data_IF_782478719585
#
_entry.id   IF_782478719585
#
_cell.length_a   1.000
_cell.length_b   1.000
_cell.length_c   1.000
_cell.angle_alpha   90.00
_cell.angle_beta   90.00
_cell.angle_gamma   90.00
#
_symmetry.space_group_name_H-M   'P 1'
#
loop_
_entity.id
_entity.type
_entity.pdbx_description
1 polymer ?
#
# COMPACT_ATOMS: atom_id res chain seq x y z
N UNK A 1 -4.55 14.82 17.65
CA UNK A 1 -4.53 13.96 16.65
C UNK A 1 -3.16 13.93 16.21
N UNK A 2 -2.28 13.46 15.93
CA UNK A 2 -0.96 13.27 15.42
C UNK A 2 -1.15 13.38 13.93
N UNK A 3 -0.33 14.56 13.54
CA UNK A 3 -0.37 14.62 12.05
C UNK A 3 0.40 12.86 11.35
N UNK A 4 -0.50 12.07 11.21
CA UNK A 4 0.30 11.12 10.38
C UNK A 4 1.49 11.61 9.18
N UNK A 5 2.60 11.17 9.28
CA UNK A 5 4.05 11.72 8.65
C UNK A 5 3.87 10.52 7.37
N UNK A 6 3.55 11.04 6.50
CA UNK A 6 4.37 10.54 4.98
C UNK A 6 5.94 10.11 5.05
N UNK A 7 6.51 8.93 4.70
CA UNK A 7 7.44 8.83 3.90
C UNK A 7 7.07 8.96 2.54
N UNK A 8 8.20 9.90 1.75
CA UNK A 8 8.12 10.29 0.48
C UNK A 8 9.28 10.21 -0.15
N UNK A 9 9.35 9.32 -1.22
CA UNK A 9 10.63 8.74 -1.74
C UNK A 9 10.28 9.25 -2.98
N UNK A 10 11.36 9.94 -4.02
CA UNK A 10 11.50 10.37 -5.46
C UNK A 10 12.43 9.52 -6.30
N UNK A 11 12.10 8.70 -6.90
CA UNK A 11 13.00 7.96 -8.74
C UNK A 11 12.74 9.23 -9.86
N UNK A 12 13.83 8.56 -10.60
CA UNK A 12 13.38 9.45 -12.13
C UNK A 12 12.04 9.10 -12.63
N UNK A 13 11.59 7.48 -12.28
CA UNK A 13 10.31 7.15 -13.08
C UNK A 13 9.23 7.45 -11.95
N UNK A 14 9.29 7.67 -10.86
CA UNK A 14 8.11 7.51 -9.86
C UNK A 14 8.15 8.32 -8.37
N UNK A 15 7.11 8.99 -7.85
CA UNK A 15 7.42 9.01 -6.51
C UNK A 15 6.33 8.17 -5.52
N UNK A 16 6.72 7.60 -4.36
CA UNK A 16 5.86 7.45 -3.84
C UNK A 16 5.68 8.41 -2.73
N UNK A 17 4.52 8.11 -2.17
CA UNK A 17 3.91 8.27 -0.61
C UNK A 17 3.50 7.36 0.09
N UNK A 18 3.88 6.97 1.27
CA UNK A 18 4.06 5.99 2.37
C UNK A 18 3.37 6.43 3.61
N UNK A 19 2.06 6.30 4.00
CA UNK A 19 1.72 6.63 5.28
C UNK A 19 2.43 5.75 6.50
N UNK A 20 2.74 6.61 7.47
CA UNK A 20 3.72 5.69 8.50
C UNK A 20 2.71 5.78 9.30
N UNK A 21 2.00 4.40 10.12
CA UNK A 21 1.45 4.16 11.09
C UNK A 21 1.61 4.74 12.71
N UNK A 22 1.47 5.50 12.81
CA UNK A 22 1.87 6.74 13.88
C UNK A 22 3.07 6.41 14.99
N UNK A 23 4.06 7.16 14.77
CA UNK A 23 4.82 6.56 15.06
C UNK A 23 6.64 5.03 15.14
N UNK A 24 5.51 4.49 14.00
CA UNK A 24 6.60 3.48 13.35
C UNK A 24 7.75 3.67 12.98
N UNK A 25 8.75 3.02 13.70
CA UNK A 25 10.09 3.03 12.75
C UNK A 25 9.97 2.75 11.16
N UNK A 26 10.62 3.49 10.32
CA UNK A 26 10.40 3.27 9.08
C UNK A 26 10.89 1.91 8.41
N UNK A 27 12.22 1.35 9.18
CA UNK A 27 12.45 0.14 9.35
C UNK A 27 11.80 -1.27 9.49
N UNK A 28 10.58 -0.74 10.58
CA UNK A 28 9.84 -1.73 11.16
C UNK A 28 8.42 -1.56 10.40
N UNK A 29 7.95 -0.48 9.33
CA UNK A 29 6.72 -0.71 8.88
C UNK A 29 6.45 -1.84 8.25
N UNK A 30 5.00 -2.79 9.11
CA UNK A 30 4.50 -3.69 8.02
C UNK A 30 3.22 -3.59 7.44
N UNK A 31 2.61 -2.57 7.56
CA UNK A 31 1.60 -1.85 6.63
C UNK A 31 1.94 -0.65 5.67
N UNK A 32 2.21 -0.50 4.98
CA UNK A 32 2.23 0.52 3.98
C UNK A 32 1.25 1.07 2.97
N UNK A 33 0.14 1.89 3.54
CA UNK A 33 -0.86 2.60 2.72
C UNK A 33 -0.02 3.56 1.59
N UNK A 34 0.20 3.69 0.49
CA UNK A 34 1.01 4.23 -0.32
C UNK A 34 -0.15 4.81 -1.49
N UNK A 35 0.28 5.98 -1.78
CA UNK A 35 0.18 6.19 -3.19
C UNK A 35 1.38 6.34 -4.28
N UNK A 36 1.47 5.84 -5.47
CA UNK A 36 2.76 5.80 -6.07
C UNK A 36 1.89 6.67 -7.21
N UNK A 37 3.13 7.65 -7.64
CA UNK A 37 2.86 8.91 -8.80
C UNK A 37 3.80 8.60 -9.74
N UNK A 38 3.80 8.56 -11.20
CA UNK A 38 4.09 7.99 -12.73
C UNK A 38 4.62 9.60 -12.97
N UNK A 39 5.49 10.20 -13.73
CA UNK A 39 6.32 11.01 -14.24
C UNK A 39 4.80 12.25 -15.16
N UNK A 40 3.80 10.84 -15.54
CA UNK A 40 2.67 11.83 -16.50
C UNK A 40 1.57 12.28 -15.49
N UNK A 41 1.61 11.95 -14.13
CA UNK A 41 0.80 12.21 -12.97
C UNK A 41 -0.46 11.42 -13.32
N UNK A 42 -0.17 10.31 -13.56
CA UNK A 42 -1.15 8.92 -13.20
C UNK A 42 -0.58 8.15 -11.50
N UNK A 43 -1.65 8.00 -10.71
CA UNK A 43 -1.89 7.92 -9.65
C UNK A 43 -1.75 6.48 -9.32
N UNK A 44 -1.53 5.57 -8.39
CA UNK A 44 -1.63 4.38 -8.26
C UNK A 44 -1.60 3.85 -6.97
N UNK A 45 -3.18 3.34 -5.90
CA UNK A 45 -3.40 3.23 -5.01
C UNK A 45 -2.08 1.81 -4.27
N UNK A 46 -1.65 1.73 -3.63
CA UNK A 46 -1.40 0.39 -2.89
C UNK A 46 -1.10 0.54 -1.26
N UNK A 47 -1.96 -0.82 -0.85
CA UNK A 47 -1.94 -0.85 0.19
C UNK A 47 -1.07 -2.17 0.53
N UNK A 48 0.25 -2.30 1.01
CA UNK A 48 1.52 -2.93 0.94
C UNK A 48 1.29 -3.90 2.28
N UNK A 49 1.33 -5.06 3.05
CA UNK A 49 1.35 -5.65 4.00
C UNK A 49 2.01 -6.81 4.03
N UNK A 50 2.50 -6.86 5.11
CA UNK A 50 2.76 -7.76 5.85
C UNK A 50 2.17 -9.46 6.06
N UNK A 51 2.55 -10.86 5.85
CA UNK A 51 1.54 -11.44 5.65
C UNK A 51 1.45 -11.73 7.79
N UNK A 52 2.04 -11.53 8.28
CA UNK A 52 2.03 -11.35 10.24
C UNK A 52 0.90 -9.91 10.31
N UNK A 53 1.26 -8.94 9.72
CA UNK A 53 0.14 -7.56 9.80
C UNK A 53 -1.09 -7.83 9.34
N UNK A 54 -1.91 -9.10 8.27
CA UNK A 54 -2.83 -9.23 7.66
C UNK A 54 -3.29 -10.05 8.81
N UNK A 55 -2.50 -11.65 9.28
CA UNK A 55 -3.42 -12.05 10.49
C UNK A 55 -3.64 -10.90 11.84
N UNK A 56 -2.85 -10.21 12.42
CA UNK A 56 -2.88 -9.56 13.33
C UNK A 56 -4.39 -8.35 13.42
N UNK A 57 -4.33 -8.40 11.89
CA UNK A 57 -5.86 -7.24 11.47
C UNK A 57 -7.11 -8.18 11.50
N UNK A 58 -6.86 -9.35 11.04
CA UNK A 58 -8.37 -10.53 11.01
C UNK A 58 -8.20 -10.79 12.52
N UNK A 59 -7.44 -11.29 13.22
CA UNK A 59 -7.11 -11.38 14.60
C UNK A 59 -8.00 -10.26 15.48
N UNK A 60 -7.95 -8.68 15.23
CA UNK A 60 -8.31 -7.67 15.83
C UNK A 60 -10.25 -7.68 15.73
N UNK A 61 -10.62 -8.03 14.58
CA UNK A 61 -12.08 -8.08 13.67
C UNK A 61 -12.34 -9.15 14.14
N UNK A 62 -11.88 -10.31 14.53
CA UNK A 62 -12.70 -10.62 15.33
C UNK A 62 -13.73 -10.49 16.91
N UNK A 63 -12.80 -9.76 17.37
CA UNK A 63 -13.88 -8.60 18.40
C UNK A 63 -14.84 -7.52 17.70
N UNK A 64 -15.05 -7.30 16.11
CA UNK A 64 -16.00 -6.12 16.00
C UNK A 64 -16.81 -6.39 15.23
N UNK A 65 -16.96 -8.19 14.99
CA UNK A 65 -17.95 -9.25 13.53
C UNK A 65 -17.68 -8.22 11.91
N UNK A 66 -16.76 -7.63 12.26
CA UNK A 66 -16.29 -6.87 11.00
C UNK A 66 -15.34 -7.94 9.96
N UNK A 67 -15.58 -8.27 8.93
CA UNK A 67 -15.10 -9.07 8.00
C UNK A 67 -15.08 -10.88 8.23
N UNK A 68 -16.71 -10.69 8.29
CA UNK A 68 -17.72 -12.16 9.20
C UNK A 68 -16.54 -12.73 10.24
N UNK A 69 -16.01 -11.62 11.35
CA UNK A 69 -15.17 -11.70 12.71
C UNK A 69 -13.87 -12.22 12.21
N UNK A 70 -13.28 -11.08 11.75
CA UNK A 70 -12.00 -11.57 10.87
C UNK A 70 -11.57 -12.53 9.97
N UNK A 71 -12.83 -13.29 9.40
CA UNK A 71 -12.63 -14.43 8.29
C UNK A 71 -12.08 -14.13 6.66
N UNK A 72 -11.95 -12.98 6.65
CA UNK A 72 -11.41 -12.60 6.10
C UNK A 72 -10.70 -11.09 5.62
N UNK A 73 -9.93 -11.11 4.54
CA UNK A 73 -9.44 -9.17 4.53
C UNK A 73 -9.32 -9.28 2.72
N UNK A 74 -9.74 -8.22 2.39
CA UNK A 74 -9.97 -7.49 1.02
C UNK A 74 -9.95 -6.20 0.27
N UNK A 75 -8.99 -5.83 0.05
CA UNK A 75 -8.63 -4.96 -0.75
C UNK A 75 -8.18 -4.94 -2.18
N UNK A 76 -8.94 -4.47 -3.09
CA UNK A 76 -8.18 -4.47 -4.22
C UNK A 76 -6.80 -3.74 -4.96
N UNK A 77 -6.13 -2.62 -4.18
CA UNK A 77 -4.79 -2.43 -3.86
C UNK A 77 -3.98 -3.28 -2.87
N UNK A 78 -4.08 -4.48 -2.59
CA UNK A 78 -3.45 -5.10 -1.57
C UNK A 78 -2.40 -5.39 -2.40
N UNK A 79 -1.38 -5.50 -1.53
CA UNK A 79 0.34 -6.20 -2.26
C UNK A 79 1.06 -6.94 -0.95
N UNK A 80 1.18 -7.95 -0.73
CA UNK A 80 1.31 -8.86 0.73
C UNK A 80 3.17 -8.86 0.41
N UNK A 81 4.13 -8.22 1.03
CA UNK A 81 4.92 -8.14 1.09
C UNK A 81 5.34 -9.26 1.97
N UNK A 82 6.84 -9.42 1.78
CA UNK A 82 7.44 -10.41 2.31
C UNK A 82 8.41 -10.08 3.84
N UNK A 83 8.81 -8.80 3.49
CA UNK A 83 9.88 -8.00 4.10
C UNK A 83 9.17 -6.71 4.58
N UNK A 84 9.49 -6.53 5.83
CA UNK A 84 8.87 -5.25 6.58
C UNK A 84 10.14 -3.71 6.02
N UNK A 85 9.21 -2.70 5.98
CA UNK A 85 10.13 -1.74 6.27
C UNK A 85 9.92 -0.93 4.93
N UNK A 86 10.19 0.24 4.66
CA UNK A 86 9.80 1.35 3.81
C UNK A 86 10.99 1.41 2.68
N UNK A 87 11.99 1.06 2.92
CA UNK A 87 13.14 0.40 1.63
C UNK A 87 12.35 -0.93 1.25
N UNK A 88 11.73 -2.05 1.79
CA UNK A 88 11.55 -2.82 0.87
C UNK A 88 10.26 -2.52 -0.27
N UNK A 89 9.47 -1.83 0.32
CA UNK A 89 8.23 -1.54 -0.09
C UNK A 89 8.31 -0.68 -1.35
N UNK A 90 9.48 0.36 -1.42
CA UNK A 90 10.38 0.75 -2.33
C UNK A 90 10.21 0.32 -3.47
N UNK A 91 11.15 -0.88 -2.74
CA UNK A 91 11.85 -1.85 -4.08
C UNK A 91 10.72 -2.56 -5.16
N UNK A 92 9.61 -2.97 -4.15
CA UNK A 92 8.22 -3.63 -4.56
C UNK A 92 7.73 -2.60 -6.18
N UNK A 93 7.75 -1.35 -5.27
CA UNK A 93 7.16 -0.27 -6.31
C UNK A 93 8.55 0.07 -7.33
N UNK A 94 9.30 -0.10 -7.37
CA UNK A 94 10.43 0.05 -8.43
C UNK A 94 10.58 -1.23 -9.31
N UNK A 95 9.91 -2.15 -8.85
CA UNK A 95 9.99 -3.62 -9.54
C UNK A 95 8.62 -3.43 -10.34
N UNK A 96 7.15 -2.95 -10.22
CA UNK A 96 5.94 -2.73 -10.78
C UNK A 96 5.96 -1.62 -11.79
N UNK A 97 7.15 -0.94 -11.40
CA UNK A 97 7.17 0.21 -12.36
C UNK A 97 8.05 0.35 -13.42
N UNK A 98 8.94 -0.98 -13.33
CA UNK A 98 10.19 -1.04 -14.15
C UNK A 98 9.75 -2.36 -15.27
N UNK A 99 8.63 -3.01 -14.57
CA UNK A 99 8.05 -4.42 -15.36
C UNK A 99 6.94 -4.08 -15.97
N UNK A 100 6.46 -2.52 -15.97
CA UNK A 100 5.31 -1.79 -16.34
C UNK A 100 3.56 -2.32 -15.95
N UNK A 101 4.31 -3.19 -14.77
CA UNK A 101 2.92 -4.19 -14.18
C UNK A 101 2.01 -3.47 -13.55
N UNK A 102 2.51 -2.18 -12.88
CA UNK A 102 1.70 -1.32 -12.31
C UNK A 102 0.79 -0.38 -12.60
N UNK A 103 0.05 -1.01 -13.79
CA UNK A 103 -0.89 -0.45 -14.30
C UNK A 103 -2.49 -1.33 -14.37
N UNK A 104 -1.55 -2.77 -14.39
CA UNK A 104 -2.56 -3.97 -14.64
C UNK A 104 -2.97 -4.62 -12.76
N UNK A 105 -1.56 -4.66 -11.96
CA UNK A 105 -1.72 -5.23 -10.92
C UNK A 105 -2.65 -3.95 -9.87
N UNK A 106 -2.47 -2.46 -10.04
CA UNK A 106 -2.73 -2.16 -9.06
C UNK A 106 -4.28 -0.90 -9.39
N UNK A 107 -5.40 -0.75 -8.35
CA UNK A 107 -6.10 0.29 -9.29
C UNK A 107 -5.30 1.85 -9.28
N UNK A 108 -5.52 2.32 -10.27
CA UNK A 108 -5.47 3.69 -10.68
C UNK A 108 -6.04 4.65 -9.60
N UNK A 109 -5.69 6.01 -9.43
CA UNK A 109 -6.62 6.99 -8.48
C UNK A 109 -7.10 8.06 -9.90
N UNK A 110 -8.11 8.03 -9.95
CA UNK A 110 -8.48 9.20 -11.01
C UNK A 110 -8.50 10.58 -10.60
N UNK A 111 -8.92 11.50 -11.55
CA UNK A 111 -8.85 12.86 -10.61
C UNK A 111 -9.72 13.31 -9.95
N UNK A 112 -10.63 12.19 -9.81
CA UNK A 112 -11.89 12.81 -8.76
C UNK A 112 -11.62 11.68 -7.15
N UNK A 113 -10.86 11.10 -7.50
CA UNK A 113 -10.16 10.34 -6.24
C UNK A 113 -11.11 9.23 -5.75
N UNK A 114 -11.53 8.89 -7.57
CA UNK A 114 -12.19 7.06 -7.50
C UNK A 114 -10.99 6.38 -8.05
N UNK A 115 -10.69 5.15 -7.22
CA UNK A 115 -10.16 3.55 -7.31
C UNK A 115 -10.89 3.11 -8.40
N UNK A 116 -9.68 3.44 -9.79
CA UNK A 116 -10.07 2.45 -11.38
C UNK A 116 -9.26 1.12 -11.12
N UNK A 117 -10.08 0.20 -10.55
CA UNK A 117 -10.61 -1.30 -10.65
C UNK A 117 -9.43 -2.39 -11.61
N UNK A 118 -8.39 -2.67 -12.15
CA UNK A 118 -7.87 -2.75 -13.70
C UNK A 118 -8.36 -4.04 -13.63
N UNK A 119 -9.13 -4.06 -14.96
CA UNK A 119 -9.98 -5.71 -15.71
C UNK A 119 -8.93 -6.77 -15.96
N UNK A 120 -9.01 -7.52 -15.21
CA UNK A 120 -8.08 -9.05 -15.32
C UNK A 120 -8.00 -9.38 -17.14
#
# INVERSE_FOLDING_TARGET
MADDAYYSWQEAAFTVNILLAGGVDPENLETGDSIVTLPGGEKYSALMMTREEISRVMDRQQSSAESLGGSYFCTPDLVVVRSRGVAAMIDIVRDLVESEEISRLLPRISNDGILEIPSN
#
